data_IF_362355047848
#
_entry.id   IF_362355047848
#
_cell.length_a   1.000
_cell.length_b   1.000
_cell.length_c   1.000
_cell.angle_alpha   90.00
_cell.angle_beta   90.00
_cell.angle_gamma   90.00
#
_symmetry.space_group_name_H-M   'P 1'
#
loop_
_entity.id
_entity.type
_entity.pdbx_description
1 polymer ?
#
# COMPACT_ATOMS: atom_id res chain seq x y z
N UNK A 1 -27.60 -16.00 -18.48
CA UNK A 1 -27.58 -16.04 -17.62
C UNK A 1 -27.02 -15.23 -16.44
N UNK A 2 -27.78 -15.04 -15.48
CA UNK A 2 -27.15 -14.30 -13.94
C UNK A 2 -26.86 -15.35 -13.34
N UNK A 3 -26.01 -14.77 -12.52
CA UNK A 3 -25.43 -15.91 -11.39
C UNK A 3 -25.28 -15.16 -10.48
N UNK A 4 -26.41 -15.53 -9.28
CA UNK A 4 -26.21 -14.14 -8.13
C UNK A 4 -25.93 -15.66 -7.16
N UNK A 5 -24.69 -14.59 -6.26
CA UNK A 5 -23.75 -14.95 -4.87
C UNK A 5 -24.09 -14.59 -3.97
N UNK A 6 -25.11 -14.90 -3.24
CA UNK A 6 -24.47 -13.81 -1.19
C UNK A 6 -23.41 -13.71 -1.03
N UNK A 7 -23.27 -13.17 0.46
CA UNK A 7 -22.19 -12.68 0.87
C UNK A 7 -21.19 -14.07 1.30
N UNK A 8 -21.68 -15.22 1.29
CA UNK A 8 -21.20 -16.04 2.20
C UNK A 8 -20.25 -17.05 0.40
N UNK A 9 -21.56 -16.89 -0.20
CA UNK A 9 -20.85 -17.46 -1.85
C UNK A 9 -19.60 -16.75 -2.56
N UNK A 10 -19.85 -15.16 -2.40
CA UNK A 10 -18.98 -14.14 -2.75
C UNK A 10 -17.93 -14.02 -1.86
N UNK A 11 -17.83 -14.58 -0.73
CA UNK A 11 -16.40 -14.54 0.00
C UNK A 11 -15.77 -15.62 -0.27
N UNK A 12 -16.38 -17.11 -0.53
CA UNK A 12 -15.83 -18.04 -0.95
C UNK A 12 -14.92 -17.97 -2.09
N UNK A 13 -15.91 -17.92 -2.66
CA UNK A 13 -15.15 -17.87 -4.15
C UNK A 13 -14.28 -17.07 -4.58
N UNK A 14 -13.78 -15.64 -3.77
CA UNK A 14 -13.02 -14.84 -3.26
C UNK A 14 -11.49 -15.91 -2.58
N UNK A 15 -11.89 -16.49 -1.75
CA UNK A 15 -10.85 -17.06 -1.37
C UNK A 15 -10.27 -18.04 -2.08
N UNK A 16 -11.20 -19.01 -3.19
CA UNK A 16 -10.65 -20.12 -3.66
C UNK A 16 -9.87 -19.39 -4.64
N UNK A 17 -10.01 -17.59 -5.62
CA UNK A 17 -9.43 -16.89 -6.26
C UNK A 17 -8.22 -16.82 -5.93
N UNK A 18 -8.16 -16.24 -4.61
CA UNK A 18 -7.09 -15.99 -3.68
C UNK A 18 -5.71 -17.35 -3.81
N UNK A 19 -6.37 -18.54 -3.59
CA UNK A 19 -6.12 -19.53 -3.31
C UNK A 19 -5.13 -19.77 -4.66
N UNK A 20 -6.11 -19.83 -5.79
CA UNK A 20 -5.44 -19.62 -7.44
C UNK A 20 -4.49 -18.88 -7.73
N UNK A 21 -4.60 -17.63 -7.17
CA UNK A 21 -3.68 -16.83 -7.09
C UNK A 21 -2.18 -16.99 -6.44
N UNK A 22 -2.12 -17.59 -5.72
CA UNK A 22 -0.92 -17.85 -4.96
C UNK A 22 -0.35 -19.31 -5.78
N UNK A 23 -1.30 -20.31 -5.69
CA UNK A 23 -0.90 -21.55 -6.81
C UNK A 23 -0.17 -20.92 -8.45
N UNK A 24 -0.73 -19.75 -9.37
CA UNK A 24 -0.47 -19.17 -10.39
C UNK A 24 1.26 -18.55 -10.00
N UNK A 25 1.24 -17.73 -9.01
CA UNK A 25 2.12 -16.99 -8.16
C UNK A 25 3.35 -17.93 -8.37
N UNK A 26 3.09 -19.45 -7.29
CA UNK A 26 3.97 -20.31 -7.44
C UNK A 26 4.58 -20.91 -8.50
N UNK A 27 4.42 -20.81 -9.32
CA UNK A 27 4.84 -21.30 -11.10
C UNK A 27 5.42 -20.50 -11.94
N UNK A 28 4.81 -19.16 -11.81
CA UNK A 28 5.22 -18.01 -12.63
C UNK A 28 6.45 -17.07 -11.90
N UNK A 29 7.99 -17.09 -12.01
CA UNK A 29 8.53 -16.63 -10.91
C UNK A 29 8.81 -15.30 -11.64
N UNK A 30 8.02 -14.76 -11.94
CA UNK A 30 7.75 -13.40 -13.10
C UNK A 30 6.93 -12.57 -11.87
N UNK A 31 6.01 -13.33 -11.59
CA UNK A 31 5.14 -12.64 -10.39
C UNK A 31 5.63 -12.24 -9.16
N UNK A 32 6.65 -13.31 -8.87
CA UNK A 32 7.04 -13.41 -7.72
C UNK A 32 8.29 -11.99 -7.84
N UNK A 33 8.96 -11.96 -8.39
CA UNK A 33 9.88 -10.96 -9.05
C UNK A 33 9.84 -9.35 -8.68
N UNK A 34 8.11 -9.61 -9.69
CA UNK A 34 7.58 -7.92 -9.54
C UNK A 34 6.51 -7.63 -8.67
N UNK A 35 7.45 -8.70 -7.32
CA UNK A 35 6.31 -8.66 -5.81
C UNK A 35 4.79 -8.44 -6.06
N UNK A 36 3.92 -8.89 -7.20
CA UNK A 36 2.75 -8.95 -7.44
C UNK A 36 1.98 -10.19 -6.30
N UNK A 37 0.76 -9.07 -5.61
CA UNK A 37 0.05 -10.03 -4.69
C UNK A 37 -0.60 -11.17 -5.28
N UNK A 38 -1.02 -12.15 -5.01
CA UNK A 38 -1.53 -13.29 -5.14
C UNK A 38 -3.10 -12.80 -5.77
N UNK A 39 -3.81 -11.77 -4.53
CA UNK A 39 -5.28 -11.85 -4.61
C UNK A 39 -5.29 -11.11 -6.01
N UNK A 40 -4.37 -10.21 -6.83
CA UNK A 40 -4.39 -9.57 -7.54
C UNK A 40 -4.44 -10.39 -8.88
N UNK A 41 -3.25 -11.37 -8.94
CA UNK A 41 -3.56 -12.61 -9.86
C UNK A 41 -4.84 -13.13 -9.96
N UNK A 42 -5.24 -13.68 -8.94
CA UNK A 42 -6.21 -14.16 -8.82
C UNK A 42 -8.20 -13.53 -9.10
N UNK A 43 -7.84 -12.33 -9.12
CA UNK A 43 -8.64 -11.31 -9.50
C UNK A 43 -8.86 -11.25 -10.49
N UNK A 44 -7.50 -10.64 -11.25
CA UNK A 44 -7.37 -10.43 -13.03
C UNK A 44 -7.61 -11.79 -13.56
N UNK A 45 -7.74 -12.76 -13.29
CA UNK A 45 -7.86 -14.23 -13.85
C UNK A 45 -9.27 -14.44 -13.88
N UNK A 46 -10.22 -14.16 -12.81
CA UNK A 46 -11.49 -14.42 -12.81
C UNK A 46 -11.80 -13.13 -13.23
N UNK A 47 -11.51 -11.93 -13.72
CA UNK A 47 -12.27 -10.38 -14.61
C UNK A 47 -12.35 -11.18 -15.91
N UNK A 48 -11.21 -11.35 -16.52
CA UNK A 48 -11.32 -12.43 -17.90
C UNK A 48 -12.52 -13.20 -17.95
N UNK A 49 -12.68 -14.44 -17.02
CA UNK A 49 -14.04 -14.83 -17.04
C UNK A 49 -15.05 -14.28 -17.47
N UNK A 50 -15.14 -13.33 -16.21
CA UNK A 50 -16.51 -12.32 -16.09
C UNK A 50 -16.84 -11.71 -17.60
N UNK A 51 -15.41 -11.22 -18.28
CA UNK A 51 -15.16 -10.02 -19.50
C UNK A 51 -15.70 -11.34 -20.86
N UNK A 52 -15.21 -12.79 -20.48
CA UNK A 52 -15.67 -13.69 -21.93
C UNK A 52 -16.96 -13.86 -21.36
N UNK A 53 -17.52 -13.64 -20.41
CA UNK A 53 -19.32 -14.02 -20.06
C UNK A 53 -20.12 -12.23 -20.78
N UNK A 54 -18.99 -11.38 -20.33
CA UNK A 54 -19.96 -10.44 -20.83
C UNK A 54 -19.96 -10.44 -22.60
N UNK A 55 -19.05 -10.28 -23.26
CA UNK A 55 -19.09 -10.28 -24.61
C UNK A 55 -19.87 -11.00 -25.38
N UNK A 56 -19.59 -12.23 -24.60
CA UNK A 56 -20.62 -13.56 -25.07
C UNK A 56 -22.55 -13.53 -24.84
N UNK A 57 -22.57 -12.94 -24.18
CA UNK A 57 -23.92 -12.78 -23.78
C UNK A 57 -24.69 -13.53 -22.34
N UNK A 58 -23.54 -14.85 -22.42
CA UNK A 58 -23.77 -15.80 -22.11
C UNK A 58 -24.07 -16.24 -20.69
N UNK A 59 -23.45 -15.05 -19.83
CA UNK A 59 -23.62 -15.61 -17.96
C UNK A 59 -22.97 -14.02 -18.28
N UNK A 60 -23.45 -13.96 -16.93
CA UNK A 60 -22.90 -12.45 -15.59
C UNK A 60 -23.05 -12.94 -14.61
N UNK A 61 -22.61 -12.44 -13.50
CA UNK A 61 -22.38 -12.54 -11.88
C UNK A 61 -23.28 -11.22 -11.60
N UNK A 62 -23.60 -11.57 -9.91
CA UNK A 62 -24.62 -10.76 -9.54
C UNK A 62 -23.43 -10.82 -7.80
N UNK A 63 -22.66 -10.10 -7.01
CA UNK A 63 -22.16 -10.32 -5.81
C UNK A 63 -22.77 -9.30 -5.03
N UNK A 64 -22.52 -9.89 -3.85
CA UNK A 64 -23.00 -9.44 -2.01
C UNK A 64 -21.78 -9.24 -1.81
N UNK A 65 -20.96 -8.09 -1.43
CA UNK A 65 -19.58 -7.33 -0.93
C UNK A 65 -19.90 -7.04 0.35
N UNK A 66 -21.07 -7.57 1.10
CA UNK A 66 -20.81 -7.49 2.48
C UNK A 66 -19.65 -7.38 3.30
N UNK A 67 -18.79 -8.27 3.08
CA UNK A 67 -17.43 -8.12 4.18
C UNK A 67 -16.18 -8.05 3.10
N UNK A 68 -16.23 -7.10 2.07
CA UNK A 68 -15.27 -6.50 1.64
C UNK A 68 -14.79 -5.27 2.75
N UNK A 69 -15.63 -4.17 3.32
CA UNK A 69 -15.75 -3.66 3.96
C UNK A 69 -14.93 -3.58 5.04
N UNK A 70 -15.35 -4.68 6.03
CA UNK A 70 -15.14 -5.11 7.45
C UNK A 70 -13.43 -5.26 6.86
N UNK A 71 -12.99 -5.93 6.06
CA UNK A 71 -11.81 -6.47 6.16
C UNK A 71 -11.25 -5.97 4.92
N UNK A 72 -11.05 -4.56 4.87
CA UNK A 72 -10.34 -3.34 4.70
C UNK A 72 -9.93 -2.72 5.90
N UNK A 73 -11.49 -2.36 6.68
CA UNK A 73 -10.92 -1.51 7.69
C UNK A 73 -10.09 -2.47 9.24
N UNK A 74 -10.19 -4.03 9.32
CA UNK A 74 -9.41 -4.76 9.65
C UNK A 74 -8.17 -4.52 9.05
N UNK A 75 -7.71 -4.72 8.18
CA UNK A 75 -6.55 -4.62 7.56
C UNK A 75 -5.76 -3.55 8.04
N UNK A 76 -6.23 -1.83 7.60
CA UNK A 76 -5.64 -0.59 8.34
C UNK A 76 -5.92 -0.70 9.69
N UNK A 77 -6.84 -0.92 10.35
CA UNK A 77 -6.58 -1.17 11.59
C UNK A 77 -5.27 -1.77 12.20
N UNK A 78 -4.52 -3.10 11.87
CA UNK A 78 -3.42 -4.03 11.66
C UNK A 78 -2.48 -2.76 11.49
N UNK A 79 -2.70 -2.18 10.41
CA UNK A 79 -1.35 -0.81 9.94
C UNK A 79 -1.02 -0.21 11.06
N UNK A 80 -2.66 0.33 11.46
CA UNK A 80 -2.19 1.53 13.03
C UNK A 80 -1.59 0.86 13.65
N UNK A 81 -1.29 -0.54 14.78
CA UNK A 81 -1.26 -1.17 15.85
C UNK A 81 0.51 -1.33 15.09
N UNK A 82 0.93 -1.63 13.77
CA UNK A 82 1.76 -1.55 13.87
C UNK A 82 2.99 -0.34 13.81
N UNK A 83 2.00 0.60 14.18
CA UNK A 83 2.42 2.50 13.74
C UNK A 83 3.25 2.79 15.20
N UNK A 84 4.83 2.72 15.93
CA UNK A 84 5.30 2.91 16.92
C UNK A 84 5.81 3.82 16.73
N UNK A 85 5.79 4.98 17.81
CA UNK A 85 6.70 6.21 17.91
C UNK A 85 8.08 5.53 18.49
N UNK A 86 8.47 4.74 19.17
CA UNK A 86 9.47 4.45 19.68
C UNK A 86 10.54 4.08 18.69
N UNK A 87 9.82 2.92 17.60
CA UNK A 87 11.04 3.06 16.92
C UNK A 87 11.21 4.25 15.89
N UNK A 88 10.33 5.35 15.79
CA UNK A 88 11.05 6.94 15.52
C UNK A 88 12.04 7.23 15.92
N UNK A 89 12.05 7.13 17.17
CA UNK A 89 12.76 7.70 18.13
C UNK A 89 14.72 6.98 17.86
N UNK A 90 14.06 5.55 17.91
CA UNK A 90 15.52 4.66 17.31
C UNK A 90 16.06 4.86 15.72
N UNK A 91 15.38 5.66 15.00
CA UNK A 91 15.84 5.84 13.60
C UNK A 91 16.70 7.13 13.53
N UNK A 92 16.53 8.02 14.74
CA UNK A 92 17.50 9.07 14.85
C UNK A 92 16.72 9.92 13.68
N UNK A 93 17.33 11.15 13.33
CA UNK A 93 17.64 12.23 12.58
C UNK A 93 17.15 11.76 11.04
N UNK A 94 17.89 10.82 11.04
CA UNK A 94 18.34 10.61 8.82
C UNK A 94 16.69 9.67 9.15
N UNK A 95 15.98 8.97 9.91
CA UNK A 95 14.44 8.69 9.69
C UNK A 95 13.55 9.74 9.34
N UNK A 96 13.56 10.79 10.67
CA UNK A 96 12.96 11.97 10.46
C UNK A 96 12.93 12.20 9.04
N UNK A 97 14.08 12.59 8.56
CA UNK A 97 14.29 13.37 6.90
C UNK A 97 13.87 12.54 6.22
N UNK A 98 13.85 11.59 5.94
CA UNK A 98 13.23 10.19 4.75
C UNK A 98 11.96 10.06 5.13
N UNK A 99 11.51 10.66 6.35
CA UNK A 99 9.94 10.94 6.76
C UNK A 99 9.22 11.39 5.94
N UNK A 100 9.75 12.71 6.00
CA UNK A 100 9.33 14.05 5.59
C UNK A 100 9.50 14.29 4.09
N UNK A 101 10.71 13.49 3.45
CA UNK A 101 11.01 13.04 1.73
C UNK A 101 9.81 12.55 1.71
N UNK A 102 9.58 11.62 2.28
CA UNK A 102 8.26 10.34 1.77
C UNK A 102 7.55 11.30 1.57
N UNK A 103 7.08 12.07 2.91
CA UNK A 103 5.72 13.00 2.34
C UNK A 103 5.55 14.20 1.47
N UNK A 104 6.47 14.60 1.16
CA UNK A 104 7.05 15.65 0.18
C UNK A 104 6.82 15.03 -1.13
N UNK A 105 7.29 13.60 -1.09
CA UNK A 105 6.92 12.76 -2.36
C UNK A 105 5.64 12.49 -2.77
N UNK A 106 4.61 12.36 -1.42
CA UNK A 106 3.37 12.22 -2.01
C UNK A 106 2.02 13.10 -2.33
N UNK A 107 3.17 14.17 -2.05
CA UNK A 107 2.43 15.81 -2.04
C UNK A 107 2.67 15.81 -3.39
N UNK A 108 4.07 15.74 -3.92
CA UNK A 108 3.98 15.95 -5.61
C UNK A 108 3.69 14.89 -6.51
N UNK A 109 3.33 13.53 -6.39
CA UNK A 109 2.86 12.86 -6.88
C UNK A 109 1.41 13.22 -7.23
N UNK A 110 0.97 13.55 -6.10
CA UNK A 110 -0.84 14.20 -6.39
C UNK A 110 -1.11 15.24 -7.07
N UNK A 111 0.14 16.23 -7.07
CA UNK A 111 -0.13 17.40 -7.81
C UNK A 111 0.16 16.95 -8.88
N UNK A 112 1.33 16.45 -9.66
CA UNK A 112 0.86 15.86 -11.10
C UNK A 112 -0.49 15.07 -11.02
N UNK A 113 -0.49 13.68 -10.92
CA UNK A 113 -1.95 13.52 -11.17
C UNK A 113 -3.08 14.61 -11.34
N UNK A 114 -3.21 15.37 -10.29
CA UNK A 114 -4.10 16.56 -10.43
C UNK A 114 -4.31 17.42 -11.82
N UNK A 115 -2.05 17.82 -11.83
CA UNK A 115 -1.78 18.59 -13.54
C UNK A 115 -2.20 17.79 -14.76
N UNK A 116 -1.76 16.55 -14.31
CA UNK A 116 -2.23 15.55 -15.54
C UNK A 116 -3.53 15.43 -15.78
N UNK A 117 -4.73 15.40 -15.31
CA UNK A 117 -6.10 15.26 -15.03
C UNK A 117 -6.24 16.19 -16.28
N UNK A 118 -6.20 17.35 -16.16
CA UNK A 118 -6.14 18.73 -16.74
C UNK A 118 -5.96 18.76 -18.22
N UNK A 119 -4.77 17.96 -18.46
CA UNK A 119 -4.06 17.83 -19.77
C UNK A 119 -4.60 16.09 -20.31
N UNK A 120 -5.04 15.61 -19.76
CA UNK A 120 -5.57 13.81 -20.45
C UNK A 120 -6.79 14.39 -20.42
N UNK A 121 -8.00 15.18 -19.73
CA UNK A 121 -9.18 14.97 -19.55
C UNK A 121 -9.82 13.76 -18.93
N UNK A 122 -8.71 13.03 -17.96
CA UNK A 122 -8.68 11.92 -17.13
C UNK A 122 -9.52 12.70 -15.78
N UNK A 123 -10.60 12.05 -14.96
CA UNK A 123 -11.61 12.46 -14.07
C UNK A 123 -9.94 12.28 -12.98
N UNK A 124 -10.64 13.72 -12.23
CA UNK A 124 -9.32 14.06 -10.76
C UNK A 124 -9.12 12.59 -9.43
N UNK A 125 -10.73 11.73 -10.08
CA UNK A 125 -10.85 10.72 -8.77
C UNK A 125 -9.82 9.62 -9.30
N UNK A 126 -9.89 9.42 -10.82
CA UNK A 126 -9.19 8.17 -11.35
C UNK A 126 -7.59 8.75 -11.44
N UNK A 127 -7.73 10.15 -11.30
CA UNK A 127 -5.89 10.61 -11.43
C UNK A 127 -5.02 10.47 -10.14
N UNK A 128 -5.65 10.97 -9.10
CA UNK A 128 -5.44 10.93 -7.73
C UNK A 128 -5.22 9.69 -7.49
N UNK A 129 -6.09 8.66 -8.06
CA UNK A 129 -5.66 6.93 -7.64
C UNK A 129 -4.72 6.62 -8.86
N UNK A 130 -4.04 7.10 -9.60
CA UNK A 130 -3.07 6.88 -10.89
C UNK A 130 -1.66 7.34 -9.79
N UNK A 131 -1.84 8.36 -8.84
CA UNK A 131 -0.85 9.37 -8.08
C UNK A 131 -0.28 8.43 -6.42
N UNK A 132 -0.65 9.23 -5.47
CA UNK A 132 0.31 8.44 -4.52
C UNK A 132 -0.68 7.87 -3.91
N UNK A 133 -2.21 7.45 -3.94
CA UNK A 133 -2.92 6.56 -3.25
C UNK A 133 -2.15 5.29 -4.06
N UNK A 134 -2.10 4.99 -5.44
CA UNK A 134 -1.44 3.79 -5.85
C UNK A 134 -0.04 3.49 -5.64
N UNK A 135 0.52 4.66 -5.88
CA UNK A 135 2.38 4.62 -5.66
C UNK A 135 2.89 4.56 -4.42
N UNK A 136 2.09 4.99 -3.29
CA UNK A 136 2.80 5.01 -1.89
C UNK A 136 1.75 4.14 -0.87
N UNK A 137 0.83 3.98 -1.36
CA UNK A 137 -0.72 3.43 -0.61
C UNK A 137 -0.65 1.68 -1.12
N UNK A 138 0.29 1.20 -2.15
CA UNK A 138 -0.30 0.30 -3.07
C UNK A 138 -1.71 0.14 -3.13
N UNK A 139 -2.02 -1.37 -3.12
CA UNK A 139 -2.71 -2.18 -3.75
C UNK A 139 -4.22 -1.66 -2.41
N UNK A 140 -3.74 -1.82 -0.78
CA UNK A 140 -4.71 -1.63 0.04
C UNK A 140 -5.46 -0.81 -0.12
N UNK A 141 -4.35 1.07 0.12
CA UNK A 141 -5.31 2.11 -0.71
C UNK A 141 -5.61 2.65 -1.68
N UNK A 142 -4.99 2.17 -2.66
CA UNK A 142 -5.94 1.78 -4.17
C UNK A 142 -7.68 1.26 -4.37
N UNK A 143 -7.25 0.30 -3.56
CA UNK A 143 -9.11 -0.73 -3.12
C UNK A 143 -9.19 0.36 -2.47
N UNK A 144 -9.28 0.44 -0.97
CA UNK A 144 -9.75 1.49 -0.77
C UNK A 144 -10.59 2.69 -0.41
N UNK A 145 -9.52 3.70 -1.31
CA UNK A 145 -10.05 4.79 -2.03
C UNK A 145 -10.21 4.39 -3.47
N UNK A 146 -10.42 3.81 -4.21
CA UNK A 146 -11.02 2.92 -4.89
C UNK A 146 -12.65 3.21 -5.39
N UNK A 147 -12.86 2.17 -3.87
CA UNK A 147 -14.43 1.70 -3.38
C UNK A 147 -15.20 2.72 -3.05
N UNK A 148 -14.66 3.94 -2.21
CA UNK A 148 -14.65 4.83 -2.11
C UNK A 148 -15.68 6.25 -3.42
N UNK A 149 -14.60 5.92 -4.43
CA UNK A 149 -14.82 6.83 -5.49
C UNK A 149 -16.02 6.15 -6.04
N UNK A 150 -15.87 4.86 -6.44
CA UNK A 150 -17.27 4.01 -6.76
C UNK A 150 -18.58 4.32 -6.27
N UNK A 151 -18.45 4.54 -4.65
CA UNK A 151 -19.60 5.24 -4.21
C UNK A 151 -20.13 6.27 -4.58
N UNK A 152 -18.81 7.53 -4.83
CA UNK A 152 -19.11 8.74 -5.61
C UNK A 152 -19.64 9.12 -7.30
N UNK A 153 -19.48 7.86 -7.81
CA UNK A 153 -20.26 7.68 -9.18
C UNK A 153 -19.09 7.38 -10.42
N UNK A 154 -17.89 6.93 -9.53
CA UNK A 154 -16.86 6.88 -10.42
C UNK A 154 -16.44 5.07 -10.68
N UNK A 155 -17.39 4.57 -11.43
CA UNK A 155 -17.54 3.10 -11.13
C UNK A 155 -16.31 2.31 -11.58
N UNK A 156 -15.30 2.54 -12.25
CA UNK A 156 -13.87 1.99 -12.99
C UNK A 156 -13.24 2.48 -11.62
N UNK A 157 -13.42 3.28 -11.24
CA UNK A 157 -12.49 3.50 -9.65
C UNK A 157 -11.50 2.27 -8.97
N UNK A 158 -12.22 1.13 -8.87
CA UNK A 158 -10.98 0.20 -8.44
C UNK A 158 -10.31 -0.48 -9.31
N UNK A 159 -10.77 -0.46 -10.21
CA UNK A 159 -9.70 -1.45 -11.61
C UNK A 159 -8.61 -0.19 -11.92
N UNK A 160 -9.12 0.97 -11.70
CA UNK A 160 -7.59 2.06 -12.00
C UNK A 160 -7.13 2.04 -11.34
N UNK A 161 -7.21 2.10 -9.71
CA UNK A 161 -6.17 1.83 -8.91
C UNK A 161 -5.47 0.54 -8.73
N UNK A 162 -5.97 -0.33 -9.09
CA UNK A 162 -5.32 -2.11 -8.64
C UNK A 162 -4.55 -1.96 -9.94
N UNK A 163 -5.11 -1.28 -11.51
CA UNK A 163 -4.24 -1.59 -12.35
C UNK A 163 -2.59 -0.41 -11.97
N UNK A 164 -3.22 0.61 -11.57
CA UNK A 164 -2.25 1.62 -11.44
C UNK A 164 -1.20 1.07 -10.33
N UNK A 165 -1.54 0.42 -9.09
CA UNK A 165 -0.30 -0.44 -7.88
C UNK A 165 0.24 -1.28 -8.73
N UNK A 166 -0.54 -2.08 -9.75
CA UNK A 166 0.58 -3.21 -10.58
C UNK A 166 1.64 -2.54 -11.33
N UNK A 167 1.43 -1.53 -11.93
CA UNK A 167 2.39 -0.93 -13.33
C UNK A 167 3.14 0.19 -12.37
N UNK A 168 2.71 0.42 -10.94
CA UNK A 168 4.07 1.13 -10.04
C UNK A 168 4.97 -0.21 -9.49
N UNK A 169 4.61 -0.89 -8.95
CA UNK A 169 4.79 -2.23 -8.56
C UNK A 169 6.23 -2.79 -9.82
N UNK A 170 5.89 -2.87 -10.74
CA UNK A 170 6.68 -3.27 -12.08
C UNK A 170 7.79 -2.18 -12.22
N UNK A 171 7.50 -1.15 -12.10
CA UNK A 171 8.68 -0.07 -12.57
C UNK A 171 9.35 0.06 -11.32
N UNK A 172 8.93 -0.10 -10.34
CA UNK A 172 9.22 0.42 -8.80
C UNK A 172 10.67 -0.63 -8.97
N UNK A 173 10.23 -1.96 -9.57
CA UNK A 173 11.17 -2.71 -9.24
C UNK A 173 12.44 -2.95 -10.48
N UNK A 174 12.01 -2.43 -11.92
CA UNK A 174 12.76 -1.84 -12.61
C UNK A 174 13.98 -1.01 -12.88
N UNK A 175 13.45 0.41 -11.69
CA UNK A 175 13.87 1.62 -11.93
C UNK A 175 15.00 1.56 -10.44
N UNK A 176 14.76 1.29 -9.25
CA UNK A 176 14.85 1.20 -8.07
C UNK A 176 16.83 0.71 -8.13
N UNK A 177 17.05 -0.73 -8.61
CA UNK A 177 18.44 -1.01 -8.56
C UNK A 177 20.01 -0.07 -9.48
N UNK A 178 18.79 0.45 -11.23
CA UNK A 178 19.83 1.13 -11.99
C UNK A 178 19.64 2.13 -11.30
N UNK A 179 18.64 3.30 -10.64
CA UNK A 179 19.29 4.47 -9.95
C UNK A 179 20.13 4.64 -8.95
N UNK A 180 19.95 3.41 -8.19
CA UNK A 180 20.99 3.90 -6.99
C UNK A 180 22.25 2.85 -7.54
N UNK A 181 22.61 2.34 -8.41
CA UNK A 181 23.75 1.68 -9.11
C UNK A 181 24.51 3.03 -9.43
N UNK A 182 23.14 4.26 -10.48
CA UNK A 182 24.60 5.08 -10.79
C UNK A 182 24.63 6.33 -10.15
N UNK A 183 23.99 6.08 -9.09
CA UNK A 183 24.47 7.09 -7.94
C UNK A 183 25.85 6.62 -6.89
N UNK A 184 26.01 5.33 -7.39
CA UNK A 184 26.88 4.96 -6.64
C UNK A 184 28.60 4.76 -7.20
N UNK A 185 27.99 4.47 -8.54
CA UNK A 185 29.23 4.77 -9.70
C UNK A 185 29.60 5.82 -10.25
N UNK A 186 28.81 6.55 -9.78
CA UNK A 186 28.98 7.89 -10.70
C UNK A 186 30.01 8.57 -9.23
N UNK A 187 29.80 8.72 -8.04
CA UNK A 187 29.89 9.20 -7.28
C UNK A 187 31.40 8.52 -6.14
N UNK A 188 31.72 7.13 -6.84
CA UNK A 188 32.42 6.47 -5.86
C UNK A 188 32.34 5.93 -4.64
N UNK A 189 31.02 5.68 -4.27
CA UNK A 189 30.35 5.21 -3.10
C UNK A 189 31.09 4.01 -2.54
N UNK A 190 31.19 3.77 -1.19
CA UNK A 190 31.45 2.37 -0.85
C UNK A 190 30.86 2.50 0.83
N UNK A 191 30.70 0.86 0.89
CA UNK A 191 29.81 0.59 2.24
C UNK A 191 30.48 1.34 3.61
N UNK A 192 29.87 1.40 4.69
CA UNK A 192 30.87 2.12 5.97
C UNK A 192 31.55 1.19 6.75
N UNK A 193 32.55 0.49 6.78
CA UNK A 193 33.13 -0.84 7.07
C UNK A 193 33.05 -0.65 8.57
N UNK A 194 32.85 0.84 9.20
CA UNK A 194 33.02 0.98 10.51
C UNK A 194 32.05 0.99 11.56
N UNK A 195 30.41 0.99 11.08
CA UNK A 195 29.35 0.04 11.59
C UNK A 195 29.46 -1.44 12.24
N UNK A 196 30.17 -1.60 13.23
CA UNK A 196 30.20 -2.89 13.64
C UNK A 196 29.42 -2.48 14.71
N UNK A 197 27.62 -2.19 14.30
CA UNK A 197 27.14 -2.24 15.55
C UNK A 197 26.21 -3.31 15.61
N UNK A 198 25.79 -3.23 17.16
CA UNK A 198 25.13 -4.33 18.05
C UNK A 198 24.25 -5.50 17.10
N UNK A 199 24.11 -6.28 17.28
CA UNK A 199 23.05 -7.75 16.81
C UNK A 199 21.81 -7.38 17.05
N UNK A 200 21.20 -6.41 17.49
CA UNK A 200 19.81 -5.75 18.19
C UNK A 200 19.09 -6.03 16.96
N UNK A 201 18.99 -5.79 15.46
CA UNK A 201 17.94 -5.66 14.40
C UNK A 201 17.43 -7.43 14.07
N UNK A 202 18.22 -8.09 14.44
CA UNK A 202 18.00 -9.48 14.18
C UNK A 202 16.85 -9.82 15.39
N UNK A 203 16.88 -9.64 16.77
CA UNK A 203 15.96 -9.68 17.58
C UNK A 203 14.68 -9.34 17.39
N UNK A 204 14.12 -8.90 16.35
CA UNK A 204 12.28 -8.46 15.73
C UNK A 204 12.13 -9.52 15.78
N UNK A 205 13.01 -10.20 15.03
CA UNK A 205 12.09 -11.88 13.93
C UNK A 205 12.76 -13.25 14.74
N UNK A 206 13.56 -12.94 15.73
CA UNK A 206 14.11 -14.25 16.83
C UNK A 206 12.53 -14.36 18.27
N UNK A 207 11.41 -14.48 17.89
CA UNK A 207 10.89 -15.05 19.55
C UNK A 207 10.80 -16.61 18.90
N UNK A 208 11.23 -17.03 19.20
CA UNK A 208 11.15 -18.77 19.28
C UNK A 208 9.76 -18.80 19.42
N UNK A 209 9.39 -20.35 19.06
CA UNK A 209 8.19 -21.35 18.81
C UNK A 209 7.19 -21.25 19.81
N UNK A 210 6.79 -19.81 20.49
CA UNK A 210 5.73 -20.15 21.33
C UNK A 210 4.49 -20.53 20.92
N UNK A 211 3.93 -21.69 21.61
CA UNK A 211 2.77 -22.19 20.45
C UNK A 211 1.61 -21.41 20.78
N UNK A 212 0.97 -20.80 19.82
CA UNK A 212 0.14 -19.33 19.80
C UNK A 212 -1.34 -20.15 20.78
N UNK A 213 -1.86 -20.11 21.64
CA UNK A 213 -2.71 -20.65 22.40
C UNK A 213 -4.08 -19.84 21.56
N UNK A 214 -5.30 -20.60 21.52
CA UNK A 214 -6.62 -19.82 20.84
C UNK A 214 -6.91 -18.52 21.96
N UNK A 215 -6.63 -18.42 22.86
CA UNK A 215 -6.90 -17.11 23.83
C UNK A 215 -6.06 -15.52 23.38
N UNK A 216 -4.45 -16.32 23.46
CA UNK A 216 -3.96 -15.10 22.59
C UNK A 216 -4.18 -14.65 20.86
N UNK A 217 -5.08 -15.47 20.37
CA UNK A 217 -5.81 -15.46 19.08
C UNK A 217 -6.99 -14.18 19.19
N UNK A 218 -7.89 -14.78 20.52
CA UNK A 218 -8.92 -14.22 20.97
C UNK A 218 -9.02 -12.66 21.07
N UNK A 219 -7.85 -12.43 22.18
CA UNK A 219 -7.41 -11.41 22.88
C UNK A 219 -6.75 -10.35 21.45
N UNK A 220 -5.93 -11.01 20.68
CA UNK A 220 -5.34 -9.89 19.52
C UNK A 220 -6.44 -9.15 18.53
N UNK A 221 -7.59 -10.76 18.49
CA UNK A 221 -8.90 -10.23 17.43
C UNK A 221 -9.33 -8.96 18.09
N UNK A 222 -9.73 -9.31 19.43
CA UNK A 222 -10.80 -8.46 20.18
C UNK A 222 -10.28 -7.13 20.42
N UNK A 223 -8.33 -6.89 20.43
CA UNK A 223 -7.91 -5.56 20.17
C UNK A 223 -8.22 -4.71 18.90
N UNK A 224 -8.25 -5.74 17.70
CA UNK A 224 -8.35 -5.23 16.51
C UNK A 224 -9.65 -4.74 16.39
N UNK A 225 -10.74 -5.59 16.69
CA UNK A 225 -12.38 -4.83 16.75
C UNK A 225 -12.91 -4.32 17.56
N UNK A 226 -12.28 -4.08 18.80
CA UNK A 226 -12.56 -2.80 19.62
C UNK A 226 -11.67 -1.47 19.19
N UNK A 227 -10.89 -1.30 18.52
CA UNK A 227 -10.06 -0.30 17.70
C UNK A 227 -10.70 0.17 16.19
N UNK A 228 -11.66 -0.93 15.75
CA UNK A 228 -12.35 -0.89 14.38
C UNK A 228 -13.31 0.04 15.12
N UNK A 229 -14.10 -0.57 15.85
CA UNK A 229 -14.99 -0.19 16.44
C UNK A 229 -15.22 1.39 16.48
N UNK A 230 -13.91 2.05 17.48
CA UNK A 230 -14.09 3.10 17.90
C UNK A 230 -13.24 4.06 16.70
N UNK A 231 -12.76 3.83 15.77
CA UNK A 231 -12.22 4.21 14.79
C UNK A 231 -13.40 4.61 13.71
N UNK A 232 -14.03 3.56 13.85
CA UNK A 232 -15.56 4.13 12.37
C UNK A 232 -16.63 5.10 13.74
N UNK A 233 -16.75 4.99 14.82
CA UNK A 233 -17.24 6.32 15.29
C UNK A 233 -16.18 7.50 15.27
N UNK A 234 -14.83 7.97 15.51
CA UNK A 234 -14.43 8.64 15.22
C UNK A 234 -14.37 9.64 13.72
N UNK A 235 -14.53 8.28 12.84
CA UNK A 235 -14.50 8.79 11.65
C UNK A 235 -15.90 9.33 11.01
N UNK A 236 -16.53 9.01 11.96
CA UNK A 236 -18.17 9.65 11.54
C UNK A 236 -17.88 11.47 12.41
N UNK A 237 -17.63 11.27 13.39
CA UNK A 237 -17.56 12.43 14.12
C UNK A 237 -16.80 12.99 13.03
N UNK A 238 -15.57 12.73 12.95
CA UNK A 238 -14.70 14.03 12.16
C UNK A 238 -15.58 14.06 11.08
N UNK A 239 -16.11 12.94 10.27
CA UNK A 239 -17.11 13.39 8.67
C UNK A 239 -17.80 14.56 8.97
N UNK A 240 -18.59 14.45 9.98
CA UNK A 240 -19.46 15.61 10.31
C UNK A 240 -19.01 17.15 10.60
N UNK A 241 -17.43 17.23 11.48
CA UNK A 241 -17.04 18.83 11.26
C UNK A 241 -16.63 18.78 9.87
N UNK A 242 -16.04 18.05 8.99
CA UNK A 242 -14.89 18.15 8.30
C UNK A 242 -16.60 18.97 6.56
N UNK A 243 -17.42 17.88 7.32
CA UNK A 243 -18.65 18.42 5.98
C UNK A 243 -18.39 17.18 4.81
N UNK A 244 -17.89 16.37 5.66
CA UNK A 244 -17.14 15.22 3.94
C UNK A 244 -17.62 14.06 4.47
N UNK A 245 -17.69 12.93 3.48
CA UNK A 245 -17.74 11.46 4.39
C UNK A 245 -16.01 10.70 4.19
N UNK A 246 -15.52 10.91 5.72
CA UNK A 246 -14.21 10.59 6.64
C UNK A 246 -13.99 9.25 6.06
N UNK A 247 -13.09 8.47 5.16
CA UNK A 247 -13.20 7.31 4.99
C UNK A 247 -13.07 6.29 6.63
N UNK A 248 -14.12 5.46 6.75
CA UNK A 248 -13.47 4.69 8.22
C UNK A 248 -13.00 3.59 8.41
N UNK A 249 -12.03 2.95 7.55
CA UNK A 249 -10.04 2.49 7.42
C UNK A 249 -9.28 3.72 7.96
N UNK A 250 -9.16 4.97 7.77
CA UNK A 250 -8.52 6.29 7.63
C UNK A 250 -8.87 6.00 9.55
N UNK A 251 -9.75 6.56 10.15
CA UNK A 251 -10.17 6.74 11.10
C UNK A 251 -10.03 5.42 12.38
N UNK A 252 -9.64 4.13 11.85
CA UNK A 252 -9.79 3.18 12.86
C UNK A 252 -8.40 2.81 12.39
N UNK A 253 -7.42 2.95 11.38
CA UNK A 253 -5.75 3.14 11.34
C UNK A 253 -5.52 4.08 12.77
N UNK A 254 -5.98 5.80 12.63
CA UNK A 254 -5.65 6.82 13.62
C UNK A 254 -5.92 6.20 15.19
N UNK A 255 -6.97 5.71 15.31
CA UNK A 255 -7.29 5.26 16.50
C UNK A 255 -6.07 4.16 17.14
N UNK A 256 -6.15 3.02 16.51
CA UNK A 256 -5.18 1.73 16.44
C UNK A 256 -4.43 2.24 16.67
N UNK A 257 -3.37 3.42 15.66
CA UNK A 257 -2.10 4.26 16.54
C UNK A 257 -1.91 4.45 17.86
N UNK A 258 -2.98 5.30 18.02
CA UNK A 258 -2.82 5.96 19.63
C UNK A 258 -3.22 4.74 20.41
N UNK A 259 -3.90 4.13 20.57
CA UNK A 259 -4.02 2.47 21.21
C UNK A 259 -2.32 1.80 21.27
N UNK A 260 -1.73 1.78 20.16
CA UNK A 260 -0.32 1.42 20.00
C UNK A 260 0.31 2.36 20.60
N UNK A 261 0.82 3.54 20.76
CA UNK A 261 1.23 4.68 21.31
C UNK A 261 1.08 4.48 23.08
N UNK A 262 -0.35 4.62 23.11
CA UNK A 262 -0.75 5.01 25.03
C UNK A 262 -0.18 3.09 25.45
N UNK A 263 -0.26 2.25 24.73
CA UNK A 263 0.10 0.72 25.37
C UNK A 263 2.00 1.00 25.42
N UNK A 264 2.10 1.50 24.73
CA UNK A 264 4.09 1.30 24.57
C UNK A 264 4.14 2.17 26.25
N UNK A 265 3.62 3.28 26.85
CA UNK A 265 4.03 3.93 27.69
C UNK A 265 3.47 3.37 28.68
N UNK A 266 2.13 2.30 28.81
CA UNK A 266 1.34 1.86 30.10
C UNK A 266 1.36 0.95 30.40
N UNK A 267 1.69 -0.06 29.38
CA UNK A 267 1.73 -1.73 29.09
C UNK A 267 0.35 -2.09 29.29
N UNK A 268 -0.99 -1.25 29.61
CA UNK A 268 -1.77 -2.17 29.44
C UNK A 268 -2.79 -3.37 28.87
N UNK A 269 -2.00 -3.46 27.86
CA UNK A 269 -2.00 -4.67 27.16
C UNK A 269 -1.24 -5.48 26.28
N UNK A 270 -1.10 -6.91 26.40
CA UNK A 270 0.07 -7.56 25.64
C UNK A 270 0.17 -7.86 23.69
N UNK A 271 0.01 -7.39 23.37
CA UNK A 271 -0.09 -7.40 21.55
C UNK A 271 0.60 -8.62 21.33
N UNK A 272 0.45 -9.60 20.58
CA UNK A 272 1.31 -10.27 20.11
C UNK A 272 1.58 -9.88 17.93
N UNK A 273 2.29 -8.96 17.94
CA UNK A 273 2.20 -8.18 16.47
C UNK A 273 2.54 -9.58 15.49
N UNK A 274 3.17 -10.55 15.32
CA UNK A 274 3.11 -11.57 14.11
C UNK A 274 1.61 -12.03 14.26
N UNK A 275 0.38 -11.72 15.70
CA UNK A 275 -0.66 -12.58 15.31
C UNK A 275 -1.28 -11.09 14.29
N UNK A 276 -0.92 -10.12 14.88
CA UNK A 276 -1.71 -8.63 14.40
C UNK A 276 -1.18 -8.59 12.66
N UNK A 277 -0.03 -8.72 12.42
CA UNK A 277 0.32 -8.87 10.93
C UNK A 277 -0.28 -9.95 10.22
N UNK A 278 -0.24 -11.42 11.01
CA UNK A 278 -0.46 -12.33 9.94
C UNK A 278 -2.11 -12.20 9.70
N UNK A 279 -3.13 -11.64 10.85
CA UNK A 279 -4.28 -11.04 10.17
C UNK A 279 -4.45 -10.11 9.28
N UNK A 280 -3.55 -9.28 9.66
CA UNK A 280 -3.47 -8.16 8.97
C UNK A 280 -3.52 -8.53 6.96
N UNK A 281 -2.50 -9.79 6.73
CA UNK A 281 -2.07 -10.08 5.62
C UNK A 281 -3.53 -10.74 4.91
N UNK A 282 -3.91 -11.56 5.91
CA UNK A 282 -5.12 -12.62 5.34
C UNK A 282 -6.65 -11.32 5.33
N UNK A 283 -7.08 -10.39 5.95
CA UNK A 283 -7.75 -9.22 5.98
C UNK A 283 -7.55 -8.97 4.67
N UNK A 284 -6.49 -8.06 4.13
CA UNK A 284 -5.90 -7.70 2.84
C UNK A 284 -6.16 -8.33 1.63
N UNK A 285 -5.62 -9.95 2.03
CA UNK A 285 -5.73 -10.66 0.52
C UNK A 285 -7.24 -10.95 0.59
N UNK A 286 -7.92 -11.01 1.50
CA UNK A 286 -9.69 -11.56 1.08
C UNK A 286 -10.04 -9.99 0.63
N UNK A 287 -9.77 -9.01 1.31
CA UNK A 287 -10.48 -7.77 0.71
C UNK A 287 -9.82 -7.53 -0.72
N UNK A 288 -8.71 -7.39 -1.14
CA UNK A 288 -8.67 -7.45 -2.58
C UNK A 288 -8.94 -8.47 -3.70
N UNK A 289 -9.15 -9.94 -3.27
CA UNK A 289 -10.01 -11.06 -4.17
C UNK A 289 -11.33 -10.41 -4.26
N UNK A 290 -11.55 -9.89 -3.44
CA UNK A 290 -13.66 -9.80 -3.47
C UNK A 290 -13.18 -8.39 -4.47
N UNK A 291 -12.51 -7.05 -4.03
CA UNK A 291 -12.32 -6.36 -4.42
C UNK A 291 -12.17 -6.39 -6.25
N UNK A 292 -11.33 -7.08 -6.60
CA UNK A 292 -10.95 -7.30 -7.54
C UNK A 292 -11.79 -7.93 -8.71
N UNK A 293 -12.25 -9.44 -8.12
CA UNK A 293 -12.77 -10.25 -8.84
C UNK A 293 -14.49 -9.88 -9.26
N UNK A 294 -15.08 -8.35 -8.98
CA UNK A 294 -15.69 -7.84 -9.26
C UNK A 294 -15.88 -6.75 -10.03
N UNK A 295 -14.30 -6.46 -10.79
CA UNK A 295 -14.06 -5.49 -11.83
C UNK A 295 -14.71 -6.00 -13.44
N UNK A 296 -15.24 -4.37 -13.09
CA UNK A 296 -15.69 -4.89 -15.13
C UNK A 296 -14.20 -4.13 -16.22
N UNK A 297 -13.78 -5.02 -16.57
CA UNK A 297 -12.76 -4.69 -17.84
C UNK A 297 -13.06 -3.89 -18.54
N UNK A 298 -14.01 -4.39 -18.99
CA UNK A 298 -14.60 -3.27 -20.37
C UNK A 298 -14.91 -1.82 -19.91
N UNK A 299 -14.86 -1.18 -18.80
CA UNK A 299 -15.03 -0.29 -17.65
C UNK A 299 -13.32 0.45 -17.96
N UNK A 300 -12.28 -0.54 -18.04
CA UNK A 300 -11.02 0.12 -17.76
C UNK A 300 -10.29 -0.01 -19.02
N UNK A 301 -10.74 -0.47 -19.66
CA UNK A 301 -9.93 -0.29 -21.15
C UNK A 301 -9.63 1.06 -21.49
N UNK A 302 -10.57 1.85 -21.49
CA UNK A 302 -10.94 2.94 -22.17
C UNK A 302 -10.03 3.87 -21.15
N UNK A 303 -9.62 3.86 -19.63
CA UNK A 303 -8.75 4.67 -19.27
C UNK A 303 -7.38 4.52 -19.20
N UNK A 304 -6.65 3.18 -19.97
CA UNK A 304 -6.07 2.52 -19.40
C UNK A 304 -4.97 3.52 -19.83
N UNK A 305 -4.60 4.22 -21.38
CA UNK A 305 -3.65 5.51 -22.04
C UNK A 305 -3.91 6.28 -21.05
N UNK A 306 -4.25 7.37 -20.59
CA UNK A 306 -4.36 8.47 -19.31
C UNK A 306 -3.85 7.73 -18.23
N UNK A 307 -4.65 6.66 -17.60
CA UNK A 307 -3.80 6.11 -16.34
C UNK A 307 -2.40 5.78 -16.15
N UNK A 308 -1.90 5.33 -17.45
CA UNK A 308 -0.68 4.71 -17.63
C UNK A 308 0.79 5.86 -18.00
N UNK A 309 -0.10 7.31 -18.71
CA UNK A 309 1.02 8.26 -18.58
C UNK A 309 0.99 8.55 -16.85
N UNK A 310 0.23 8.78 -16.47
CA UNK A 310 0.35 9.19 -14.91
C UNK A 310 1.19 8.35 -14.12
N UNK A 311 0.87 7.08 -14.52
CA UNK A 311 2.03 5.93 -13.51
C UNK A 311 3.20 6.67 -14.12
N UNK A 312 3.71 6.55 -15.48
CA UNK A 312 5.09 6.31 -15.90
C UNK A 312 5.53 8.05 -15.62
N UNK A 313 4.29 9.15 -15.71
CA UNK A 313 5.49 10.59 -15.52
C UNK A 313 5.56 10.08 -13.62
N UNK A 314 5.19 9.70 -12.84
CA UNK A 314 5.37 9.44 -11.61
C UNK A 314 6.87 8.79 -11.50
N UNK A 315 6.96 7.53 -12.13
CA UNK A 315 8.38 6.70 -12.20
C UNK A 315 9.28 7.90 -12.69
N UNK A 316 9.09 8.77 -13.68
CA UNK A 316 10.04 9.28 -14.09
C UNK A 316 10.37 10.63 -13.31
N UNK A 317 9.31 11.43 -12.68
CA UNK A 317 9.91 12.42 -11.54
C UNK A 317 10.57 11.76 -10.55
N UNK A 318 9.83 10.46 -10.02
CA UNK A 318 10.18 9.54 -8.71
C UNK A 318 11.71 9.79 -9.17
N UNK A 319 12.90 9.46 -10.08
CA UNK A 319 13.34 9.01 -10.30
C UNK A 319 14.38 10.67 -10.86
N UNK A 320 14.26 11.54 -11.06
CA UNK A 320 14.64 12.32 -11.10
C UNK A 320 14.75 13.31 -9.71
N UNK A 321 13.76 13.04 -8.83
CA UNK A 321 13.90 13.38 -7.34
C UNK A 321 14.71 13.11 -6.66
N UNK A 322 15.22 11.29 -6.86
CA UNK A 322 16.06 10.67 -6.11
C UNK A 322 17.78 10.46 -6.64
N UNK A 323 17.61 11.30 -8.16
CA UNK A 323 18.99 11.20 -8.58
C UNK A 323 19.28 13.03 -8.36
N UNK A 324 18.50 14.27 -8.45
CA UNK A 324 19.17 15.11 -8.16
C UNK A 324 19.14 15.89 -6.88
N UNK A 325 17.93 15.79 -6.43
CA UNK A 325 17.60 16.29 -5.19
C UNK A 325 17.63 15.36 -3.76
N UNK A 326 17.07 14.09 -3.74
CA UNK A 326 17.17 13.28 -2.63
C UNK A 326 18.31 12.85 -1.94
N UNK A 327 19.07 11.93 -2.90
CA UNK A 327 20.03 11.95 -2.54
C UNK A 327 21.14 12.89 -1.49
N UNK A 328 20.93 14.33 -2.35
CA UNK A 328 21.78 15.30 -1.50
C UNK A 328 21.47 15.21 -0.74
N UNK A 329 19.54 15.96 0.18
CA UNK A 329 19.08 15.87 1.39
C UNK A 329 19.44 14.44 2.36
N UNK A 330 19.59 13.43 2.11
CA UNK A 330 19.97 12.48 2.36
C UNK A 330 21.27 11.96 3.07
N UNK A 331 22.36 13.33 2.29
CA UNK A 331 23.75 12.95 2.70
C UNK A 331 25.01 12.54 1.92
N UNK A 332 24.54 12.24 0.53
CA UNK A 332 25.40 12.10 -0.67
C UNK A 332 26.18 11.00 -0.60
N UNK A 333 25.80 9.63 0.67
CA UNK A 333 26.90 9.04 1.18
C UNK A 333 26.36 7.31 0.75
N UNK A 334 26.92 6.62 0.50
CA UNK A 334 26.25 5.50 0.39
C UNK A 334 24.96 4.77 0.73
N UNK A 335 24.68 5.06 2.15
CA UNK A 335 23.12 4.98 2.81
C UNK A 335 22.22 5.71 1.70
N UNK A 336 22.11 7.00 1.57
CA UNK A 336 21.43 7.87 1.19
C UNK A 336 21.27 7.26 -0.48
N UNK A 337 21.93 6.86 -1.14
CA UNK A 337 21.89 5.87 -2.51
C UNK A 337 21.05 4.42 -2.19
N UNK A 338 21.61 3.44 -1.43
CA UNK A 338 20.41 2.48 -0.90
C UNK A 338 19.07 3.30 -0.25
N UNK A 339 19.03 3.88 0.10
CA UNK A 339 17.68 4.99 1.05
C UNK A 339 16.93 4.87 -0.30
N UNK A 340 17.77 5.66 -1.46
CA UNK A 340 16.96 6.11 -2.57
C UNK A 340 16.22 5.13 -4.00
N UNK A 341 17.19 3.67 -3.81
CA UNK A 341 16.57 2.63 -3.98
C UNK A 341 15.50 2.22 -3.56
N UNK A 342 14.90 1.75 -2.21
CA UNK A 342 14.22 1.61 -1.40
C UNK A 342 12.80 2.99 -1.50
N UNK A 343 13.57 4.33 -1.62
CA UNK A 343 12.34 4.93 -1.85
C UNK A 343 11.68 4.94 -3.48
N UNK A 344 12.59 4.63 -4.36
CA UNK A 344 11.91 4.12 -5.59
C UNK A 344 10.77 2.93 -5.57
N UNK A 345 11.16 1.94 -4.87
CA UNK A 345 10.40 0.74 -4.16
C UNK A 345 8.94 0.94 -3.22
N UNK A 346 9.03 1.72 -2.16
CA UNK A 346 7.99 2.34 -1.90
C UNK A 346 6.92 3.04 -2.02
N UNK A 347 7.31 4.05 -2.86
CA UNK A 347 7.61 5.15 -3.53
C UNK A 347 6.91 5.05 -4.86
N UNK A 348 6.67 4.26 -4.86
CA UNK A 348 5.79 3.67 -6.45
C UNK A 348 5.33 2.34 -6.61
N UNK A 349 5.10 1.62 -5.34
CA UNK A 349 4.27 0.50 -5.24
C UNK A 349 3.78 -0.18 -3.56
N UNK A 350 5.06 -0.56 -3.00
CA UNK A 350 5.25 -1.02 -1.28
C UNK A 350 6.38 -1.32 -0.97
N UNK A 351 6.38 -1.71 0.36
CA UNK A 351 8.01 -2.05 1.32
C UNK A 351 7.85 -3.07 0.90
N UNK A 352 7.66 -4.05 -0.12
CA UNK A 352 8.49 -5.14 -0.35
C UNK A 352 9.10 -5.11 -1.44
N UNK A 353 8.91 -4.41 -2.39
CA UNK A 353 9.73 -3.51 -3.50
C UNK A 353 10.90 -2.65 -3.24
N UNK A 354 10.56 -1.84 -1.93
CA UNK A 354 11.69 -1.44 -1.44
C UNK A 354 12.87 -2.36 -0.88
N UNK A 355 12.39 -3.44 -0.46
CA UNK A 355 13.56 -4.43 -0.01
C UNK A 355 14.10 -4.95 -1.21
N UNK A 356 13.49 -5.60 -1.99
CA UNK A 356 13.91 -6.14 -3.59
C UNK A 356 15.02 -5.48 -3.77
N UNK A 357 14.56 -4.33 -4.03
CA UNK A 357 15.77 -3.33 -4.68
C UNK A 357 16.86 -3.08 -3.98
N UNK A 358 16.63 -2.67 -2.34
CA UNK A 358 17.83 -2.35 -1.41
C UNK A 358 18.74 -3.56 -1.86
N UNK A 359 17.70 -4.66 -1.81
CA UNK A 359 18.75 -6.37 -1.74
C UNK A 359 19.44 -6.57 -2.65
N UNK A 360 19.11 -6.24 -4.05
CA UNK A 360 19.82 -6.71 -5.17
C UNK A 360 20.73 -5.23 -4.88
N UNK A 361 21.39 -4.17 -4.35
CA UNK A 361 21.97 -3.19 -4.09
C UNK A 361 23.05 -3.60 -3.75
N UNK A 362 22.06 -4.56 -2.47
CA UNK A 362 23.37 -5.27 -0.94
C UNK A 362 24.00 -6.42 -1.74
N UNK A 363 23.40 -7.29 -2.84
CA UNK A 363 23.91 -8.51 -3.05
C UNK A 363 25.73 -7.92 -4.17
N UNK A 364 25.71 -6.27 -4.84
CA UNK A 364 26.88 -6.35 -5.54
C UNK A 364 27.37 -5.14 -4.81
N UNK A 365 27.24 -4.54 -3.71
CA UNK A 365 28.07 -3.32 -3.73
C UNK A 365 28.13 -3.44 -1.92
N UNK A 366 27.22 -3.69 -1.05
CA UNK A 366 27.97 -4.68 0.30
C UNK A 366 26.16 -3.61 0.94
N UNK A 367 26.32 -4.06 2.12
CA UNK A 367 25.22 -3.88 3.20
C UNK A 367 24.94 -2.13 3.74
N UNK A 368 23.89 -1.86 3.29
CA UNK A 368 23.53 -0.42 4.44
C UNK A 368 22.37 -1.04 5.53
N UNK A 369 23.12 -0.88 6.62
CA UNK A 369 22.45 -1.00 7.56
C UNK A 369 21.58 -0.29 8.19
N UNK A 370 21.96 1.19 7.91
CA UNK A 370 20.73 2.52 8.15
C UNK A 370 19.35 2.52 7.15
N UNK A 371 19.84 1.98 5.92
CA UNK A 371 19.24 2.11 4.95
C UNK A 371 17.72 0.60 5.07
N UNK A 372 18.19 -0.32 5.40
CA UNK A 372 17.66 -1.74 5.95
C UNK A 372 16.76 -1.35 6.94
N UNK A 373 17.33 -0.67 8.15
CA UNK A 373 16.49 -0.17 9.27
C UNK A 373 15.36 1.22 8.98
N UNK A 374 15.57 2.22 8.21
CA UNK A 374 14.91 3.25 7.90
C UNK A 374 13.81 3.25 6.90
N UNK A 375 14.32 2.34 6.03
CA UNK A 375 13.30 2.52 4.64
C UNK A 375 11.92 1.89 4.95
N UNK A 376 12.30 0.31 5.57
CA UNK A 376 11.31 -0.36 5.99
C UNK A 376 10.01 0.31 7.08
N UNK A 377 10.80 0.43 8.03
CA UNK A 377 9.91 1.55 9.11
C UNK A 377 8.98 2.80 8.59
N UNK A 378 9.52 3.32 7.73
CA UNK A 378 8.80 4.55 6.83
C UNK A 378 7.78 3.98 5.91
N UNK A 379 8.36 2.86 5.00
CA UNK A 379 6.91 2.61 3.84
C UNK A 379 5.59 1.60 4.73
N UNK A 380 6.53 1.12 5.37
CA UNK A 380 5.47 0.07 6.05
C UNK A 380 4.03 0.85 7.15
N UNK A 381 4.80 1.70 7.27
CA UNK A 381 3.32 2.80 8.19
C UNK A 381 4.13 3.97 8.40
N UNK A 382 4.61 4.25 8.59
CA UNK A 382 5.13 5.85 9.17
C UNK A 382 4.56 6.17 7.92
N UNK A 383 5.11 6.48 6.64
CA UNK A 383 4.52 6.96 5.57
C UNK A 383 3.27 7.82 5.36
N UNK A 384 2.11 6.75 6.40
CA UNK A 384 0.92 7.04 6.33
C UNK A 384 0.24 8.25 6.81
N UNK A 385 1.01 8.34 8.76
CA UNK A 385 0.38 9.08 8.74
C UNK A 385 0.13 10.56 8.50
N UNK A 386 1.22 11.49 7.15
CA UNK A 386 1.18 12.32 6.58
C UNK A 386 0.49 11.51 5.46
N UNK A 387 0.44 11.01 4.86
CA UNK A 387 0.27 10.57 3.55
C UNK A 387 -1.33 11.02 3.09
N UNK A 388 -2.11 9.52 4.05
CA UNK A 388 -3.27 9.12 4.49
C UNK A 388 -4.69 10.98 4.98
N UNK A 389 -3.70 11.72 5.44
CA UNK A 389 -4.90 13.13 5.90
C UNK A 389 -4.52 14.35 4.83
N UNK A 390 -3.30 14.05 3.91
CA UNK A 390 -3.11 14.82 2.67
C UNK A 390 -4.10 14.67 1.79
N UNK A 391 -3.95 13.36 1.22
CA UNK A 391 -4.79 12.52 0.52
C UNK A 391 -6.08 13.05 0.67
N UNK A 392 -7.02 13.21 1.86
CA UNK A 392 -8.06 13.32 1.85
C UNK A 392 -8.19 14.84 2.04
N UNK A 393 -7.19 15.58 2.02
CA UNK A 393 -7.31 16.96 1.71
C UNK A 393 -7.50 17.43 -0.15
N UNK A 394 -6.78 16.44 -1.04
CA UNK A 394 -6.81 15.96 -2.24
C UNK A 394 -8.26 15.98 -2.81
N UNK A 395 -8.48 14.67 -2.21
CA UNK A 395 -9.41 14.56 -2.88
C UNK A 395 -10.97 15.74 -1.96
N UNK A 396 -11.24 16.30 -1.04
CA UNK A 396 -11.79 17.50 -0.76
C UNK A 396 -12.09 18.79 -1.31
N UNK A 397 -10.82 19.14 -1.83
CA UNK A 397 -10.40 20.16 -2.97
C UNK A 397 -10.66 19.71 -4.45
N UNK A 398 -10.76 18.97 -4.95
CA UNK A 398 -10.30 18.74 -6.28
C UNK A 398 -11.54 17.26 -6.64
N UNK A 399 -12.04 16.51 -5.73
CA UNK A 399 -12.77 15.75 -5.84
C UNK A 399 -14.35 15.69 -6.21
N UNK A 400 -15.30 15.60 -7.05
CA UNK A 400 -16.80 15.94 -6.97
C UNK A 400 -17.48 15.15 -6.83
N UNK A 401 -18.70 14.64 -6.18
CA UNK A 401 -19.68 13.02 -6.31
C UNK A 401 -20.26 13.58 -7.67
N UNK A 402 -20.46 12.34 -8.18
CA UNK A 402 -20.74 12.58 -10.28
C UNK A 402 -22.17 12.48 -9.67
N UNK A 403 -22.98 13.53 -9.94
CA UNK A 403 -24.36 13.45 -9.63
C UNK A 403 -24.86 12.65 -11.29
N UNK A 404 -25.52 11.67 -10.57
CA UNK A 404 -26.40 10.89 -11.69
C UNK A 404 -27.78 11.93 -11.79
#
# INVERSE_FOLDING_TARGET
>A
LTIKCDAITTTALAAVLLLIGYWVKGKVSLLGKYCIPAPVVGGFLFMFVTFIGHQTGSFSFSFTNTFQSPFMVAFFTTVGLGASMQLLKKGGILLVVYWLVSAVVSIIQNCISIGLSRVTGLAEAYALLAGAISMIGGHGAAGAYGTTFAGMGYDAAVGVGAAAATFGLIFGVIVGGPVARLLIERNNLKPDETENLDSSVEEINASNGEKLSGLDIIKNVTAILVSMALGMMVSGWIGKIIKMDFPSYVGAMFVAMIVRNLNESCHFYNFNFRLVDGIGDVMLSLYLSLALMTLKLWDLLSLMGPVLLVVVSQVVVLCILCYFIIFRILGKNYDAAVMCAGLLGHGLGATPTAIVNMTAVKERYGMSRKAFMIVPIVGAFLVDIIYQPQTVAFIKYFVKAVTK
#
